data_IF_169328754156
#
_entry.id   IF_169328754156
#
_cell.length_a   1.000
_cell.length_b   1.000
_cell.length_c   1.000
_cell.angle_alpha   90.00
_cell.angle_beta   90.00
_cell.angle_gamma   90.00
#
_symmetry.space_group_name_H-M   'P 1'
#
loop_
_entity.id
_entity.type
_entity.pdbx_description
1 polymer ?
#
# COMPACT_ATOMS: atom_id res chain seq x y z
N UNK A 1 17.67 10.88 17.23
CA UNK A 1 17.53 10.61 16.04
C UNK A 1 16.45 11.24 14.76
N UNK A 2 17.00 11.31 14.45
CA UNK A 2 16.21 12.13 13.06
C UNK A 2 14.98 11.42 12.45
N UNK A 3 13.95 12.20 12.51
CA UNK A 3 12.47 11.11 12.56
C UNK A 3 12.53 10.68 11.09
N UNK A 4 13.49 11.16 10.61
CA UNK A 4 13.14 10.62 8.97
C UNK A 4 13.65 9.32 8.40
N UNK A 5 14.81 8.84 9.54
CA UNK A 5 15.59 7.25 9.73
C UNK A 5 14.43 6.18 9.78
N UNK A 6 13.44 6.63 10.85
CA UNK A 6 12.20 5.59 11.02
C UNK A 6 11.62 5.03 10.68
N UNK A 7 10.79 6.26 9.42
CA UNK A 7 9.63 6.07 8.09
C UNK A 7 10.35 5.38 7.22
N UNK A 8 11.71 4.97 6.86
CA UNK A 8 12.22 4.29 5.58
C UNK A 8 12.41 2.91 6.09
N UNK A 9 12.23 2.41 7.19
CA UNK A 9 11.92 0.84 7.64
C UNK A 9 10.27 0.33 7.30
N UNK A 10 9.22 1.46 8.09
CA UNK A 10 7.98 0.99 8.11
C UNK A 10 7.29 0.63 6.44
N UNK A 11 8.33 1.15 5.58
CA UNK A 11 7.00 1.61 4.11
C UNK A 11 8.35 0.14 3.40
N UNK A 12 8.93 -0.31 4.07
CA UNK A 12 9.95 -1.79 3.22
C UNK A 12 9.10 -3.23 2.66
N UNK A 13 8.29 -2.75 1.18
CA UNK A 13 7.97 -4.23 1.00
C UNK A 13 8.70 -5.99 1.29
N UNK A 14 8.36 -6.40 1.89
CA UNK A 14 9.18 -7.80 1.81
C UNK A 14 8.27 -8.30 0.69
N UNK A 15 9.01 -9.72 0.37
CA UNK A 15 8.88 -11.04 -0.45
C UNK A 15 7.31 -11.46 -0.19
N UNK A 16 7.19 -11.43 1.18
CA UNK A 16 5.71 -11.80 1.74
C UNK A 16 4.76 -10.89 1.51
N UNK A 17 5.04 -9.63 1.77
CA UNK A 17 4.50 -8.39 1.30
C UNK A 17 3.83 -8.39 0.02
N UNK A 18 4.69 -8.75 -0.96
CA UNK A 18 4.89 -8.58 -2.24
C UNK A 18 3.56 -9.78 -2.91
N UNK A 19 3.64 -11.13 -2.40
CA UNK A 19 3.29 -12.06 -2.65
C UNK A 19 1.58 -11.82 -1.93
N UNK A 20 1.65 -11.24 -1.47
CA UNK A 20 0.11 -10.92 -0.47
C UNK A 20 -0.46 -9.80 -1.09
N UNK A 21 0.06 -8.72 -1.95
CA UNK A 21 -0.12 -7.52 -2.75
C UNK A 21 -0.75 -8.53 -4.44
N UNK A 22 -0.29 -9.36 -4.40
CA UNK A 22 -0.49 -10.46 -5.96
C UNK A 22 -1.58 -11.55 -5.42
N UNK A 23 -1.92 -11.98 -4.36
CA UNK A 23 -3.14 -12.45 -4.05
C UNK A 23 -4.04 -11.41 -4.01
N UNK A 24 -4.08 -10.54 -3.32
CA UNK A 24 -5.24 -9.77 -3.04
C UNK A 24 -5.44 -8.69 -4.37
N UNK A 25 -4.89 -8.13 -5.08
CA UNK A 25 -4.94 -8.45 -6.75
C UNK A 25 -5.99 -9.02 -7.53
N UNK A 26 -5.23 -10.61 -7.44
CA UNK A 26 -5.99 -11.62 -8.05
C UNK A 26 -7.47 -11.78 -7.31
N UNK A 27 -8.02 -11.11 -6.59
CA UNK A 27 -9.52 -10.83 -5.55
C UNK A 27 -8.83 -12.81 -5.26
N UNK A 28 -7.93 -12.99 -4.58
CA UNK A 28 -7.74 -14.37 -3.69
C UNK A 28 -7.33 -14.69 -2.34
N UNK A 29 -7.37 -12.85 -1.94
CA UNK A 29 -7.31 -12.94 -0.61
C UNK A 29 -7.70 -11.52 -0.04
N UNK A 30 -7.82 -11.46 1.05
CA UNK A 30 -7.77 -10.13 1.70
C UNK A 30 -6.95 -9.61 2.23
N UNK A 31 -6.44 -8.02 2.24
CA UNK A 31 -5.50 -7.61 2.75
C UNK A 31 -5.53 -7.49 4.18
N UNK A 32 -4.53 -7.77 4.64
CA UNK A 32 -3.99 -7.95 6.46
C UNK A 32 -3.78 -6.43 7.16
N UNK A 33 -3.84 -6.48 8.51
CA UNK A 33 -3.60 -5.32 9.00
C UNK A 33 -1.86 -4.95 8.94
N UNK A 34 -1.38 -5.60 9.08
CA UNK A 34 0.47 -5.49 8.72
C UNK A 34 0.57 -5.23 6.97
N UNK A 35 -0.21 -5.67 6.41
CA UNK A 35 -0.12 -4.79 4.51
C UNK A 35 -0.61 -3.49 4.51
N UNK A 36 -1.34 -3.79 5.27
CA UNK A 36 -2.46 -2.46 4.99
C UNK A 36 -1.58 -1.00 5.81
N UNK A 37 -1.05 -1.22 7.05
CA UNK A 37 0.28 -0.39 7.84
C UNK A 37 1.28 -0.27 7.10
N UNK A 38 1.78 -0.73 5.95
CA UNK A 38 2.89 -0.64 5.15
C UNK A 38 2.68 -0.17 3.92
N UNK A 39 1.12 -0.12 3.32
CA UNK A 39 0.77 0.50 2.14
C UNK A 39 -0.41 1.65 2.11
N UNK A 40 -0.85 2.02 3.05
CA UNK A 40 -1.40 3.61 4.18
C UNK A 40 -0.32 4.51 3.91
N UNK A 41 0.65 4.55 4.53
CA UNK A 41 1.24 5.87 3.96
C UNK A 41 2.05 5.66 2.65
N UNK A 42 2.18 5.11 1.97
CA UNK A 42 2.75 4.64 0.40
C UNK A 42 1.59 5.57 -0.66
N UNK A 43 0.26 5.21 -0.37
CA UNK A 43 -1.02 6.12 -0.85
C UNK A 43 -1.22 7.19 -0.16
N UNK A 44 -0.92 7.62 1.04
CA UNK A 44 -1.24 8.66 1.40
C UNK A 44 -0.05 9.39 1.03
N UNK A 45 1.18 9.63 0.80
CA UNK A 45 2.23 10.07 -0.03
C UNK A 45 1.72 9.91 -1.21
N UNK A 46 1.47 9.26 -1.53
CA UNK A 46 1.05 9.27 -3.23
C UNK A 46 0.31 10.61 -3.62
N UNK A 47 -0.55 11.10 -2.97
CA UNK A 47 -1.40 12.14 -3.37
C UNK A 47 -2.67 11.70 -4.37
N UNK A 48 -2.90 10.07 -4.52
CA UNK A 48 -3.65 9.62 -5.14
C UNK A 48 -5.30 8.85 -4.16
N UNK A 49 -4.74 8.85 -3.20
CA UNK A 49 -5.95 8.52 -2.12
C UNK A 49 -6.65 9.90 -1.70
N UNK A 50 -8.45 9.94 -1.29
CA UNK A 50 -8.93 11.13 -1.46
C UNK A 50 -8.49 11.44 0.56
N UNK A 51 -8.37 13.02 0.67
CA UNK A 51 -8.20 13.28 2.02
C UNK A 51 -9.26 12.79 2.66
N UNK A 52 -10.36 12.94 2.49
CA UNK A 52 -11.73 12.39 3.23
C UNK A 52 -12.03 10.70 3.18
N UNK A 53 -11.48 10.37 2.31
CA UNK A 53 -11.11 8.83 2.49
C UNK A 53 -9.74 8.75 3.74
N UNK A 54 -8.78 9.03 3.65
CA UNK A 54 -7.71 8.94 4.59
C UNK A 54 -8.05 9.11 6.46
N UNK A 55 -9.15 10.10 5.81
CA UNK A 55 -9.60 9.99 6.90
C UNK A 55 -11.21 9.09 7.59
N UNK A 56 -10.99 8.18 6.98
CA UNK A 56 -12.58 7.73 7.03
C UNK A 56 -13.77 8.43 7.43
N UNK A 57 -13.44 9.45 6.70
CA UNK A 57 -15.03 10.60 6.48
C UNK A 57 -16.21 10.14 5.05
N UNK A 58 -15.29 10.30 4.10
CA UNK A 58 -15.93 10.03 2.61
C UNK A 58 -16.07 7.94 2.26
N UNK A 59 -15.31 7.71 3.13
CA UNK A 59 -14.67 5.93 2.66
C UNK A 59 -13.88 5.65 3.39
N UNK A 60 -13.94 4.09 3.45
CA UNK A 60 -13.13 3.27 3.96
C UNK A 60 -11.33 3.53 3.23
N UNK A 61 -10.05 3.71 3.85
CA UNK A 61 -8.96 3.71 3.64
C UNK A 61 -8.57 1.89 3.31
N UNK A 62 -9.19 1.11 4.15
CA UNK A 62 -8.86 -0.60 3.98
C UNK A 62 -9.76 -0.81 2.48
N UNK A 63 -10.76 -0.76 2.26
CA UNK A 63 -11.22 -0.82 1.15
C UNK A 63 -10.90 -0.26 -0.52
N UNK A 64 -10.20 1.12 0.46
CA UNK A 64 -9.83 2.20 -1.02
C UNK A 64 -8.48 0.99 -1.41
N UNK A 65 -7.28 1.06 -0.57
CA UNK A 65 -6.21 0.40 -0.94
C UNK A 65 -6.61 -0.82 -1.44
N UNK A 66 -7.62 -2.10 -1.27
CA UNK A 66 -7.50 -3.19 -1.84
C UNK A 66 -7.91 -2.95 -3.04
N UNK A 67 -9.09 -1.88 -3.23
CA UNK A 67 -10.10 -1.67 -4.59
C UNK A 67 -8.14 -1.14 -5.41
N UNK A 68 -7.79 -0.13 -5.31
CA UNK A 68 -6.97 0.55 -5.60
C UNK A 68 -6.18 -0.33 -6.45
N UNK A 69 -5.33 -1.94 -5.10
CA UNK A 69 -4.12 -2.86 -5.93
C UNK A 69 -5.13 -3.83 -7.13
N UNK A 70 -6.49 -3.96 -7.00
CA UNK A 70 -7.60 -4.55 -7.91
C UNK A 70 -7.28 -3.77 -9.22
N UNK A 71 -7.23 -2.47 -9.01
CA UNK A 71 -7.55 -1.70 -10.29
C UNK A 71 -6.41 -0.69 -11.12
N UNK A 72 -5.32 -0.82 -10.46
CA UNK A 72 -4.34 -0.46 -10.85
C UNK A 72 -3.45 -1.28 -11.98
N UNK A 73 -2.94 -0.13 -12.58
CA UNK A 73 -2.31 -1.10 -14.02
C UNK A 73 -0.95 -1.89 -13.62
N UNK A 74 -0.88 -3.10 -14.49
CA UNK A 74 0.30 -3.90 -14.08
C UNK A 74 1.72 -3.14 -14.17
N UNK A 75 1.74 -2.34 -15.02
CA UNK A 75 3.07 -1.43 -14.86
C UNK A 75 3.33 -0.21 -13.51
N UNK A 76 1.75 -0.24 -13.15
CA UNK A 76 1.98 0.87 -11.93
C UNK A 76 2.72 0.28 -10.85
N UNK A 77 2.00 -0.68 -10.81
CA UNK A 77 2.45 -1.78 -9.72
C UNK A 77 3.87 -2.27 -9.57
N UNK A 78 4.42 -2.50 -10.85
CA UNK A 78 5.55 -3.05 -10.95
C UNK A 78 6.65 -1.96 -10.43
N UNK A 79 6.34 -0.47 -10.95
CA UNK A 79 7.05 0.71 -10.39
C UNK A 79 7.06 0.80 -8.91
N UNK A 80 5.48 1.04 -8.64
CA UNK A 80 5.57 0.99 -6.74
C UNK A 80 6.41 -0.40 -6.24
N UNK A 81 6.24 -1.33 -6.43
CA UNK A 81 6.99 -2.63 -6.25
C UNK A 81 8.60 -2.28 -5.71
N UNK A 82 9.28 -1.42 -7.08
CA UNK A 82 10.52 -1.51 -7.64
C UNK A 82 11.29 -0.25 -6.61
N UNK A 83 10.40 0.65 -6.79
CA UNK A 83 10.20 1.86 -5.63
C UNK A 83 10.27 1.40 -3.95
N UNK A 84 9.54 0.54 -3.66
CA UNK A 84 9.42 0.27 -2.35
C UNK A 84 9.59 -1.03 -1.53
N UNK A 85 10.07 -2.27 -2.22
CA UNK A 85 11.36 -3.50 -1.82
C UNK A 85 12.32 -3.22 -1.07
N UNK A 86 12.00 -4.28 -0.33
CA UNK A 86 13.49 -4.09 0.35
C UNK A 86 14.40 -4.83 -0.85
N UNK A 87 15.92 -4.13 -0.59
CA UNK A 87 16.79 -4.90 -1.58
C UNK A 87 17.48 -5.76 -0.59
#
# INVERSE_FOLDING_TARGET
MKLNEVAGMATRLTDEDVAQIMAVRADRADLTDELYEKLFPIFMDSGDMPYGTMKARTGDPYNWISDRLIRMPKFELEQLLKKHRAR
#
